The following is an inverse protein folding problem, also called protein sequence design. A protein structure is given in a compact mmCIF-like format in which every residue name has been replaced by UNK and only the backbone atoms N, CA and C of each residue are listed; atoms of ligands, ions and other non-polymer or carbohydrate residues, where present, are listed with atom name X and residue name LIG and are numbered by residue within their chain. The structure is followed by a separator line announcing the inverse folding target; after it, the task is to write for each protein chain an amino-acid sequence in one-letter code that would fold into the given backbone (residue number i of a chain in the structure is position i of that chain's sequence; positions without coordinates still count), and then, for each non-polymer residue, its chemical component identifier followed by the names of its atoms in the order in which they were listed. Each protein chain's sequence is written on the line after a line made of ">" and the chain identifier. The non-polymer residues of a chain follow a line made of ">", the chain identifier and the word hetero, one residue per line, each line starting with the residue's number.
data_IF_884369851031
#
_entry.id   IF_884369851031
#
_cell.length_a   1.000
_cell.length_b   1.000
_cell.length_c   1.000
_cell.angle_alpha   90.00
_cell.angle_beta   90.00
_cell.angle_gamma   90.00
#
_symmetry.space_group_name_H-M   'P 1'
#
loop_
_entity.id
_entity.type
_entity.pdbx_description
1 polymer ?
#
# COMPACT_ATOMS: atom_id res chain seq x y z
N UNK A 1 -16.42 34.70 -2.09
CA UNK A 1 -15.27 33.69 -2.04
C UNK A 1 -13.78 34.33 -1.71
N UNK A 2 -13.15 34.34 -1.05
CA UNK A 2 -11.74 34.78 -1.39
C UNK A 2 -10.67 33.80 -1.64
N UNK A 3 -10.22 34.07 -2.96
CA UNK A 3 -9.32 33.00 -3.80
C UNK A 3 -7.59 33.08 -3.27
N UNK A 4 -7.25 34.30 -2.20
CA UNK A 4 -6.61 34.43 -1.29
C UNK A 4 -6.04 33.86 -0.22
N UNK A 5 -7.11 32.78 0.25
CA UNK A 5 -6.95 32.08 1.46
C UNK A 5 -6.75 30.39 1.34
N UNK A 6 -7.22 30.02 0.35
CA UNK A 6 -7.58 28.59 -0.40
C UNK A 6 -6.46 27.95 -0.63
N UNK A 7 -5.43 28.82 -0.99
CA UNK A 7 -4.26 28.45 -0.90
C UNK A 7 -3.15 28.10 0.62
N UNK A 8 -3.30 28.92 1.63
CA UNK A 8 -2.74 28.67 2.85
C UNK A 8 -3.77 27.49 3.75
N UNK A 9 -5.11 26.74 3.24
CA UNK A 9 -5.48 25.70 3.73
C UNK A 9 -4.34 24.20 3.77
N UNK A 10 -3.39 23.74 3.89
CA UNK A 10 -2.74 22.56 3.82
C UNK A 10 -3.38 21.87 3.98
N UNK A 11 -3.07 20.72 3.14
CA UNK A 11 -3.46 19.57 3.08
C UNK A 11 -3.77 18.66 4.29
N UNK A 12 -4.89 18.42 4.38
CA UNK A 12 -5.04 17.45 5.81
C UNK A 12 -4.03 16.43 5.92
N UNK A 13 -3.32 16.22 7.07
CA UNK A 13 -2.05 15.33 7.72
C UNK A 13 -2.42 14.41 8.34
N UNK A 14 -2.63 13.07 8.41
CA UNK A 14 -2.45 12.15 9.88
C UNK A 14 -1.05 11.45 9.70
N UNK A 15 -0.39 11.45 11.23
CA UNK A 15 0.54 10.45 11.72
C UNK A 15 -0.44 9.10 11.87
N UNK A 16 -0.05 8.42 11.88
CA UNK A 16 -0.68 7.00 12.84
C UNK A 16 0.82 6.65 12.87
N UNK A 17 0.67 5.93 14.26
CA UNK A 17 2.26 5.10 14.85
C UNK A 17 2.17 3.64 15.11
N UNK A 18 3.29 3.25 14.77
CA UNK A 18 2.96 1.26 15.91
C UNK A 18 1.84 0.72 14.90
N UNK A 19 1.90 0.85 13.57
CA UNK A 19 0.69 -0.06 12.69
C UNK A 19 1.65 -1.20 12.64
N UNK A 20 0.99 -2.11 13.13
CA UNK A 20 1.05 -3.80 12.41
C UNK A 20 1.35 -3.98 10.60
N UNK A 21 2.17 -4.36 10.25
CA UNK A 21 1.87 -5.02 8.89
C UNK A 21 2.17 -6.62 8.84
N UNK A 22 1.38 -7.07 8.76
CA UNK A 22 1.25 -8.43 8.64
C UNK A 22 1.11 -9.29 7.44
N UNK A 23 0.35 -8.70 6.03
CA UNK A 23 0.36 -8.64 5.10
C UNK A 23 1.69 -9.15 3.70
N UNK A 24 1.46 -10.04 3.48
CA UNK A 24 2.72 -10.23 2.63
C UNK A 24 2.40 -9.83 0.95
N UNK A 25 3.03 -9.47 0.25
CA UNK A 25 3.26 -9.11 -1.09
C UNK A 25 2.92 -10.38 -2.38
N UNK A 26 3.24 -11.66 -1.54
CA UNK A 26 3.29 -12.73 -2.07
C UNK A 26 4.33 -13.46 -2.69
N UNK A 27 5.28 -14.05 -3.10
CA UNK A 27 5.94 -14.70 -3.60
C UNK A 27 5.77 -15.27 -4.97
N UNK A 28 6.04 -14.86 -6.44
CA UNK A 28 6.18 -15.11 -7.45
C UNK A 28 6.35 -16.74 -8.14
N UNK A 29 5.74 -18.03 -7.75
CA UNK A 29 6.36 -19.12 -7.97
C UNK A 29 6.15 -19.14 -10.03
N UNK A 30 7.27 -19.02 -10.94
CA UNK A 30 6.76 -19.05 -12.26
C UNK A 30 6.95 -20.58 -12.54
N UNK A 31 5.20 -21.43 -11.95
CA UNK A 31 4.85 -22.60 -12.67
C UNK A 31 4.93 -23.64 -14.23
N UNK A 32 5.18 -22.15 -14.93
CA UNK A 32 5.33 -23.21 -16.43
C UNK A 32 5.70 -22.08 -17.27
N UNK A 33 6.89 -22.20 -17.65
CA UNK A 33 7.43 -21.48 -18.92
C UNK A 33 7.10 -22.54 -20.36
N UNK A 34 6.34 -21.72 -21.52
CA UNK A 34 5.80 -22.12 -22.32
C UNK A 34 6.39 -21.46 -23.63
N UNK A 35 7.14 -22.62 -24.84
CA UNK A 35 7.47 -22.24 -25.86
C UNK A 35 6.39 -22.42 -27.02
N UNK A 36 5.66 -21.70 -28.09
CA UNK A 36 5.30 -22.04 -28.54
C UNK A 36 6.49 -21.61 -30.35
N UNK A 37 6.82 -21.96 -30.88
CA UNK A 37 7.57 -22.02 -32.12
C UNK A 37 6.65 -22.17 -33.33
N UNK A 38 6.50 -21.06 -33.97
CA UNK A 38 5.63 -20.69 -35.15
C UNK A 38 6.84 -19.88 -36.49
N UNK A 39 6.84 -20.72 -37.78
CA UNK A 39 7.59 -20.05 -38.86
C UNK A 39 7.65 -19.09 -39.08
N UNK A 40 6.83 -18.22 -38.96
CA UNK A 40 7.05 -16.72 -38.78
C UNK A 40 7.04 -15.81 -37.38
N UNK A 41 7.22 -16.56 -36.05
CA UNK A 41 7.25 -15.83 -34.82
C UNK A 41 7.40 -16.63 -33.88
N UNK A 42 8.34 -16.44 -32.39
CA UNK A 42 8.63 -17.47 -31.10
C UNK A 42 7.73 -16.48 -30.43
N UNK A 43 7.39 -17.39 -29.88
CA UNK A 43 6.13 -16.85 -28.65
C UNK A 43 6.48 -17.34 -27.16
N UNK A 44 6.95 -16.56 -26.01
CA UNK A 44 7.29 -16.71 -25.29
C UNK A 44 6.15 -16.69 -24.13
N UNK A 45 5.54 -17.85 -23.43
CA UNK A 45 4.43 -17.51 -22.13
C UNK A 45 4.87 -17.61 -21.31
N UNK A 46 4.40 -17.24 -19.88
CA UNK A 46 4.81 -16.93 -18.86
C UNK A 46 3.67 -17.09 -17.91
N UNK A 47 3.33 -18.53 -17.47
CA UNK A 47 2.27 -18.22 -16.74
C UNK A 47 3.03 -18.37 -15.22
N UNK A 48 1.71 -17.58 -14.13
CA UNK A 48 2.39 -17.32 -12.58
C UNK A 48 1.08 -17.84 -12.30
N UNK A 49 1.87 -18.21 -10.83
CA UNK A 49 1.30 -18.59 -10.10
C UNK A 49 1.44 -17.77 -8.70
N UNK A 50 0.00 -17.12 -8.19
CA UNK A 50 0.47 -16.10 -6.96
C UNK A 50 0.23 -16.77 -5.77
N UNK A 51 1.09 -17.48 -5.01
CA UNK A 51 1.69 -17.84 -3.66
C UNK A 51 1.32 -17.47 -2.72
N UNK A 52 0.11 -17.19 -1.86
CA UNK A 52 0.70 -16.92 -0.15
C UNK A 52 -0.08 -15.19 -0.13
N UNK A 53 -0.16 -14.44 -1.13
CA UNK A 53 -0.60 -13.03 -1.31
C UNK A 53 -1.68 -12.64 -0.75
N UNK A 54 -1.55 -12.37 1.00
CA UNK A 54 -2.81 -11.44 1.32
C UNK A 54 -1.72 -10.13 1.80
N UNK A 55 -2.70 -8.77 1.30
CA UNK A 55 -2.15 -7.96 1.43
C UNK A 55 -2.92 -7.37 2.33
N UNK A 56 -2.56 -6.38 3.45
CA UNK A 56 -3.51 -6.15 4.30
C UNK A 56 -4.37 -5.29 4.17
N UNK A 57 -5.59 -5.36 3.70
CA UNK A 57 -6.55 -4.39 3.78
C UNK A 57 -6.53 -3.21 4.92
N UNK A 58 -6.50 -2.25 5.05
CA UNK A 58 -6.61 -0.94 6.35
C UNK A 58 -7.67 0.34 5.39
N UNK A 59 -8.68 0.21 6.26
CA UNK A 59 -9.61 1.21 6.39
C UNK A 59 -9.45 2.29 7.46
N UNK A 60 -8.93 3.29 6.73
CA UNK A 60 -8.76 4.94 7.14
C UNK A 60 -10.16 4.95 8.60
N UNK A 61 -11.31 4.19 8.71
CA UNK A 61 -11.76 4.69 9.86
C UNK A 61 -11.54 3.59 11.21
N UNK A 62 -10.84 2.64 11.03
CA UNK A 62 -9.94 2.03 12.01
C UNK A 62 -8.42 2.62 12.54
N UNK A 63 -8.38 3.73 11.68
CA UNK A 63 -6.76 4.11 11.73
C UNK A 63 -7.38 5.52 13.15
N UNK A 64 -6.13 5.30 14.16
CA UNK A 64 -5.75 6.49 14.71
C UNK A 64 -4.52 7.34 14.78
N UNK A 65 -4.73 8.50 14.86
CA UNK A 65 -3.57 9.02 14.74
C UNK A 65 -3.03 9.46 15.75
N UNK A 66 -1.72 9.85 15.78
CA UNK A 66 -0.23 9.90 17.31
C UNK A 66 -1.10 10.97 18.41
N UNK A 67 -2.18 11.38 18.44
CA UNK A 67 -3.31 12.17 19.27
C UNK A 67 -4.22 11.51 19.95
N UNK A 68 -4.46 10.51 19.54
CA UNK A 68 -5.82 9.34 19.56
C UNK A 68 -6.87 10.26 18.69
N UNK A 69 -6.74 10.78 17.79
CA UNK A 69 -8.36 11.16 16.82
C UNK A 69 -8.41 10.30 16.04
N UNK A 70 -9.54 9.53 15.96
CA UNK A 70 -9.73 8.27 14.36
C UNK A 70 -9.81 9.49 13.69
N UNK A 71 -9.57 8.93 12.09
CA UNK A 71 -9.34 9.38 11.31
C UNK A 71 -10.66 9.14 10.78
N UNK A 72 -10.90 10.24 9.20
CA UNK A 72 -12.47 10.16 8.61
C UNK A 72 -11.91 9.03 7.77
N UNK A 73 -13.69 8.29 7.70
CA UNK A 73 -13.93 6.99 6.83
C UNK A 73 -13.31 6.50 5.37
N UNK A 74 -13.70 8.14 4.81
CA UNK A 74 -13.04 8.90 3.72
C UNK A 74 -11.98 9.86 3.53
N UNK A 75 -11.03 9.63 2.36
CA UNK A 75 -9.80 10.67 2.57
C UNK A 75 -9.79 10.68 0.70
N UNK A 76 -10.26 11.97 0.41
CA UNK A 76 -9.94 11.95 -1.27
C UNK A 76 -8.90 12.12 -2.05
N UNK A 77 -8.27 11.52 -2.72
CA UNK A 77 -6.95 11.58 -3.27
C UNK A 77 -6.04 11.60 -1.94
N UNK A 78 -5.91 10.11 -1.68
CA UNK A 78 -5.39 10.16 -0.34
C UNK A 78 -3.52 9.91 -1.02
N UNK A 79 -2.34 10.16 0.30
CA UNK A 79 -1.31 9.96 -0.41
C UNK A 79 -0.78 9.12 1.13
N UNK A 80 0.23 8.24 1.18
CA UNK A 80 0.39 7.40 2.55
C UNK A 80 2.10 7.22 2.14
N UNK A 81 2.83 7.67 2.80
CA UNK A 81 4.11 7.71 3.01
C UNK A 81 4.30 6.81 4.07
N UNK A 82 5.27 5.98 3.89
CA UNK A 82 5.67 4.69 4.88
C UNK A 82 6.85 5.35 5.23
N UNK A 83 6.80 5.50 7.02
CA UNK A 83 8.12 5.60 7.65
C UNK A 83 8.41 4.27 7.97
N UNK A 84 9.66 3.87 7.70
CA UNK A 84 9.66 2.29 8.55
C UNK A 84 11.07 2.25 9.50
N UNK A 85 10.21 1.41 10.84
CA UNK A 85 11.21 1.47 12.10
C UNK A 85 11.66 -0.01 12.55
N UNK A 86 11.49 -0.35 11.25
CA UNK A 86 12.18 -1.85 11.32
C UNK A 86 13.28 -1.85 9.94
N UNK A 87 14.07 -3.11 9.55
CA UNK A 87 14.94 -3.31 8.49
C UNK A 87 14.29 -3.79 7.79
N UNK A 88 13.26 -4.32 7.71
CA UNK A 88 12.42 -4.86 6.75
C UNK A 88 11.29 -3.83 5.91
N UNK A 89 10.96 -3.96 4.62
CA UNK A 89 10.04 -2.99 4.08
C UNK A 89 9.19 -3.39 3.81
N UNK A 90 8.32 -1.91 3.80
CA UNK A 90 6.30 -2.13 3.41
C UNK A 90 6.32 -1.54 2.22
N UNK A 91 5.14 -1.24 1.50
CA UNK A 91 4.90 -0.96 0.28
C UNK A 91 3.32 -0.78 0.18
N UNK A 92 2.62 0.04 -0.24
CA UNK A 92 1.43 0.19 -0.88
C UNK A 92 1.45 -0.78 -1.66
N UNK A 93 0.58 -1.73 -2.17
CA UNK A 93 -0.01 -2.61 -2.72
C UNK A 93 -1.48 -2.31 -3.73
N UNK A 94 -1.07 -1.43 -4.88
CA UNK A 94 -2.36 -1.27 -6.37
C UNK A 94 -2.10 0.32 -6.14
N UNK A 95 -3.58 0.40 -6.00
CA UNK A 95 -3.86 1.94 -5.86
C UNK A 95 -4.42 2.52 -4.35
N UNK A 96 -4.68 3.50 -3.55
CA UNK A 96 -5.04 3.91 -3.02
C UNK A 96 -6.48 4.01 -3.09
N UNK A 97 -7.27 3.77 -2.32
CA UNK A 97 -8.77 4.15 -2.50
C UNK A 97 -9.26 5.04 -1.56
N UNK A 98 -10.83 5.56 -1.84
CA UNK A 98 -10.96 6.79 -0.78
C UNK A 98 -10.97 6.04 0.48
N UNK A 99 -11.59 5.46 0.94
CA UNK A 99 -12.14 4.45 2.10
C UNK A 99 -10.86 3.51 2.76
N UNK A 100 -10.03 2.91 1.91
CA UNK A 100 -9.25 2.09 2.46
C UNK A 100 -7.77 2.01 1.42
N UNK A 101 -7.05 1.16 1.88
CA UNK A 101 -5.53 1.03 1.31
C UNK A 101 -5.14 -0.49 1.47
N UNK A 102 -4.14 -0.80 0.93
CA UNK A 102 -3.56 -2.78 0.99
C UNK A 102 -1.78 -1.91 1.43
N UNK A 103 -1.75 -2.81 2.35
CA UNK A 103 -0.22 -2.86 2.62
C UNK A 103 0.43 -4.20 2.68
N UNK A 104 1.60 -4.57 1.93
CA UNK A 104 2.29 -5.75 2.40
C UNK A 104 3.57 -5.09 2.68
N UNK A 105 4.25 -6.36 3.54
CA UNK A 105 5.65 -6.10 3.91
C UNK A 105 6.44 -7.15 2.26
N UNK A 106 7.80 -6.92 2.78
CA UNK A 106 8.49 -7.31 1.33
C UNK A 106 8.88 -9.21 1.72
N UNK A 107 8.58 -9.49 0.42
CA UNK A 107 8.50 -11.30 0.63
C UNK A 107 9.86 -12.26 1.20
N UNK A 108 9.58 -12.65 2.11
CA UNK A 108 10.87 -13.12 2.93
C UNK A 108 10.70 -12.84 4.51
N UNK A 109 10.05 -11.75 4.80
CA UNK A 109 10.01 -10.95 5.98
C UNK A 109 9.36 -12.44 6.79
N UNK A 110 9.72 -13.04 7.84
CA UNK A 110 9.32 -13.83 8.53
C UNK A 110 8.36 -13.33 9.95
N UNK A 111 8.29 -12.11 10.06
CA UNK A 111 7.93 -11.46 11.55
C UNK A 111 6.91 -10.70 10.69
N UNK A 112 6.22 -9.78 11.67
CA UNK A 112 5.24 -8.92 11.40
C UNK A 112 6.17 -7.84 11.52
N UNK A 113 5.92 -6.46 10.79
CA UNK A 113 6.43 -5.22 10.85
C UNK A 113 5.83 -4.10 11.22
N UNK A 114 6.64 -2.82 12.07
CA UNK A 114 6.15 -1.73 12.66
C UNK A 114 6.45 -0.84 11.83
N UNK A 115 5.46 0.17 11.89
CA UNK A 115 5.76 0.95 10.51
C UNK A 115 4.76 2.42 11.14
N UNK A 116 5.32 3.11 11.34
CA UNK A 116 4.66 4.87 11.03
C UNK A 116 3.88 5.25 9.93
N UNK A 117 2.95 5.36 9.94
CA UNK A 117 2.42 6.38 8.36
C UNK A 117 2.22 7.49 8.68
N UNK A 118 2.31 8.66 7.61
CA UNK A 118 1.98 10.12 7.22
C UNK A 118 0.60 9.86 6.20
N UNK A 119 -0.03 9.91 6.36
CA UNK A 119 -1.54 10.13 5.52
C UNK A 119 -1.77 11.64 5.32
N UNK A 120 -1.83 11.95 4.03
CA UNK A 120 -2.06 13.34 3.46
C UNK A 120 -3.78 13.69 2.35
N UNK A 121 -4.33 14.38 2.80
CA UNK A 121 -5.07 14.70 1.47
C UNK A 121 -4.78 15.53 0.41
N UNK A 122 -4.83 14.95 -0.77
CA UNK A 122 -3.99 16.12 -1.74
C UNK A 122 -5.56 16.37 -2.76
N UNK A 123 -5.30 17.69 -2.70
CA UNK A 123 -6.35 18.34 -3.16
C UNK A 123 -6.42 18.21 -4.99
#
# INVERSE_FOLDING_TARGET
>A
MNLTFDYLTGNRKWLVRDLVVWGDAGSLDTALLATENNPSSNRLIVLRELCGAQAQVIEFADLMDHRGNALPAAINNAEIIIIPKSENDCFVVGSIGESSFRLAKSSGASADILVDLLIMEMN
#
